data_IF_202135530079
#
_entry.id   IF_202135530079
#
_cell.length_a   1.000
_cell.length_b   1.000
_cell.length_c   1.000
_cell.angle_alpha   90.00
_cell.angle_beta   90.00
_cell.angle_gamma   90.00
#
_symmetry.space_group_name_H-M   'P 1'
#
loop_
_entity.id
_entity.type
_entity.pdbx_description
1 polymer ?
#
# COMPACT_ATOMS: atom_id res chain seq x y z
N UNK A 1 18.17 15.77 -46.02
CA UNK A 1 16.57 16.43 -45.64
C UNK A 1 16.57 15.64 -44.03
N UNK A 2 17.05 14.05 -44.05
CA UNK A 2 16.82 13.33 -43.13
C UNK A 2 16.84 13.81 -41.38
N UNK A 3 18.06 14.77 -41.29
CA UNK A 3 18.58 15.31 -40.09
C UNK A 3 17.48 16.33 -39.69
N UNK A 4 16.75 17.23 -40.65
CA UNK A 4 15.94 18.26 -40.70
C UNK A 4 14.37 17.84 -39.44
N UNK A 5 14.09 16.33 -40.51
CA UNK A 5 12.74 15.57 -40.05
C UNK A 5 12.97 15.66 -38.62
N UNK A 6 13.79 15.10 -38.27
CA UNK A 6 14.77 14.06 -37.05
C UNK A 6 14.25 15.31 -35.97
N UNK A 7 14.65 16.55 -36.57
CA UNK A 7 15.07 17.93 -35.70
C UNK A 7 13.24 18.43 -35.29
N UNK A 8 12.37 18.70 -36.30
CA UNK A 8 11.68 18.94 -35.80
C UNK A 8 10.84 17.92 -35.35
N UNK A 9 10.79 16.60 -35.72
CA UNK A 9 10.41 15.67 -34.49
C UNK A 9 10.15 15.56 -32.99
N UNK A 10 11.71 15.91 -32.96
CA UNK A 10 12.61 15.95 -31.77
C UNK A 10 12.01 17.24 -31.01
N UNK A 11 11.36 18.44 -31.77
CA UNK A 11 10.98 19.61 -31.36
C UNK A 11 9.65 18.99 -30.57
N UNK A 12 8.87 18.52 -32.15
CA UNK A 12 7.95 18.32 -31.46
C UNK A 12 7.15 18.05 -30.19
N UNK A 13 7.85 16.69 -30.04
CA UNK A 13 7.74 15.68 -28.66
C UNK A 13 8.08 16.68 -27.54
N UNK A 14 9.22 17.68 -27.51
CA UNK A 14 9.67 18.52 -26.52
C UNK A 14 8.27 19.84 -26.37
N UNK A 15 8.30 19.86 -27.34
CA UNK A 15 6.85 20.90 -27.24
C UNK A 15 5.65 20.13 -26.64
N UNK A 16 5.13 19.18 -27.04
CA UNK A 16 3.74 18.44 -26.04
C UNK A 16 4.50 18.22 -24.76
N UNK A 17 5.33 17.76 -24.32
CA UNK A 17 6.01 17.56 -22.99
C UNK A 17 5.73 18.81 -22.23
N UNK A 18 5.53 19.86 -22.36
CA UNK A 18 5.78 21.43 -21.94
C UNK A 18 4.39 21.58 -21.81
N UNK A 19 3.35 21.25 -22.69
CA UNK A 19 1.83 21.46 -22.59
C UNK A 19 1.15 20.94 -21.28
N UNK A 20 1.67 19.61 -21.47
CA UNK A 20 1.50 18.73 -20.75
C UNK A 20 2.10 19.07 -19.05
N UNK A 21 2.70 19.76 -18.98
CA UNK A 21 3.35 19.84 -17.19
C UNK A 21 2.56 21.49 -16.91
N UNK A 22 2.35 22.20 -17.87
CA UNK A 22 1.22 23.37 -17.37
C UNK A 22 -0.09 22.79 -17.48
N UNK A 23 -0.78 21.90 -18.14
CA UNK A 23 -2.06 21.35 -17.75
C UNK A 23 -2.05 20.80 -16.22
N UNK A 24 -0.94 19.75 -15.89
CA UNK A 24 -0.87 19.72 -14.19
C UNK A 24 -1.15 20.36 -13.38
N UNK A 25 -0.11 21.64 -13.74
CA UNK A 25 -0.11 22.69 -12.98
C UNK A 25 -1.60 23.27 -12.49
N UNK A 26 -2.41 23.74 -13.94
CA UNK A 26 -3.35 24.42 -13.69
C UNK A 26 -4.18 23.68 -12.96
N UNK A 27 -4.41 21.96 -13.03
CA UNK A 27 -5.15 21.17 -12.34
C UNK A 27 -5.04 21.28 -11.44
N UNK A 28 -3.71 21.51 -10.33
CA UNK A 28 -3.31 21.13 -8.97
C UNK A 28 -3.55 22.61 -8.22
N UNK A 29 -3.92 23.63 -8.88
CA UNK A 29 -4.08 25.15 -8.74
C UNK A 29 -5.69 24.86 -8.10
N UNK A 30 -6.62 24.20 -8.49
CA UNK A 30 -8.18 23.93 -8.53
C UNK A 30 -9.09 23.10 -7.92
N UNK A 31 -7.94 22.22 -7.22
CA UNK A 31 -8.42 20.96 -6.52
C UNK A 31 -8.18 21.10 -5.01
N UNK A 32 -8.92 22.43 -4.67
CA UNK A 32 -8.94 22.20 -2.86
C UNK A 32 -10.37 21.56 -2.47
N UNK A 33 -11.42 21.27 -3.61
CA UNK A 33 -12.92 21.07 -3.07
C UNK A 33 -13.02 19.63 -3.23
N UNK A 34 -12.90 18.78 -4.47
CA UNK A 34 -13.39 17.16 -4.31
C UNK A 34 -12.02 16.49 -4.28
N UNK A 35 -11.55 15.69 -3.13
CA UNK A 35 -10.56 15.08 -3.21
C UNK A 35 -10.74 13.88 -3.61
N UNK A 36 -11.80 12.93 -4.14
CA UNK A 36 -11.96 11.55 -4.77
C UNK A 36 -12.39 11.34 -6.26
N UNK A 37 -13.39 12.18 -7.24
CA UNK A 37 -13.33 12.57 -8.61
C UNK A 37 -11.88 12.99 -9.07
N UNK A 38 -11.50 13.84 -8.52
CA UNK A 38 -9.70 13.82 -8.75
C UNK A 38 -8.84 13.23 -9.02
N UNK A 39 -8.69 12.16 -8.18
CA UNK A 39 -7.51 11.05 -8.18
C UNK A 39 -8.33 10.21 -9.59
N UNK A 40 -9.28 9.58 -9.79
CA UNK A 40 -9.87 8.76 -11.15
C UNK A 40 -9.85 9.48 -12.40
N UNK A 41 -10.13 10.87 -12.21
CA UNK A 41 -9.29 12.00 -13.30
C UNK A 41 -8.07 11.59 -13.61
N UNK A 42 -7.08 12.15 -12.68
CA UNK A 42 -5.81 12.31 -12.95
C UNK A 42 -5.00 10.75 -13.92
N UNK A 43 -5.80 9.46 -13.13
CA UNK A 43 -5.22 8.05 -13.84
C UNK A 43 -5.80 7.99 -14.89
N UNK A 44 -7.13 8.47 -15.45
CA UNK A 44 -7.33 8.15 -16.69
C UNK A 44 -6.67 9.15 -17.69
N UNK A 45 -6.62 10.15 -17.23
CA UNK A 45 -5.64 11.16 -18.09
C UNK A 45 -3.92 10.33 -18.61
N UNK A 46 -3.46 10.13 -17.18
CA UNK A 46 -2.09 9.21 -17.08
C UNK A 46 -2.08 7.58 -18.59
N UNK A 47 -3.30 7.12 -18.60
CA UNK A 47 -3.68 5.90 -18.71
C UNK A 47 -3.72 5.82 -20.41
N UNK A 48 -4.29 7.54 -20.61
CA UNK A 48 -4.31 7.83 -22.32
C UNK A 48 -3.06 8.38 -22.62
N UNK A 49 -1.96 9.25 -21.76
CA UNK A 49 -1.34 9.21 -22.51
C UNK A 49 -0.18 8.04 -22.81
N UNK A 50 -0.21 6.83 -22.06
CA UNK A 50 0.87 5.87 -22.37
C UNK A 50 0.15 5.29 -23.34
N UNK A 51 -1.18 5.31 -24.02
CA UNK A 51 -1.64 4.75 -25.38
C UNK A 51 -0.99 5.62 -26.42
N UNK A 52 -0.52 6.79 -26.42
CA UNK A 52 -0.23 7.63 -27.39
C UNK A 52 0.79 7.47 -27.29
N UNK A 53 1.85 7.09 -26.48
CA UNK A 53 3.48 6.94 -26.51
C UNK A 53 3.68 5.47 -27.58
N UNK A 54 2.79 4.77 -27.27
CA UNK A 54 2.73 3.13 -28.09
C UNK A 54 2.10 3.61 -29.48
N UNK A 55 1.46 4.27 -29.74
CA UNK A 55 0.84 4.28 -31.55
C UNK A 55 1.84 4.92 -31.93
N UNK A 56 2.55 6.22 -31.57
CA UNK A 56 4.17 6.54 -32.21
C UNK A 56 5.38 6.03 -32.22
N UNK A 57 5.78 4.63 -31.55
CA UNK A 57 6.29 3.66 -31.94
C UNK A 57 6.06 2.78 -32.59
N UNK A 58 5.20 2.23 -32.87
CA UNK A 58 4.22 1.29 -33.71
C UNK A 58 4.55 1.88 -35.33
N UNK A 59 4.16 3.40 -35.29
CA UNK A 59 4.35 4.29 -36.71
C UNK A 59 5.72 4.82 -37.30
N UNK A 60 6.99 4.45 -36.41
CA UNK A 60 7.80 4.78 -36.89
C UNK A 60 8.77 3.54 -37.78
N UNK A 61 8.08 2.14 -38.03
CA UNK A 61 8.50 1.47 -39.28
C UNK A 61 7.64 1.62 -40.42
N UNK A 62 7.89 2.67 -41.23
CA UNK A 62 7.51 2.45 -42.22
C UNK A 62 8.90 2.47 -43.40
N UNK A 63 8.95 1.77 -44.57
CA UNK A 63 9.53 1.38 -45.77
C UNK A 63 10.96 0.71 -45.43
N UNK A 64 10.63 -0.61 -45.34
CA UNK A 64 11.71 -1.63 -46.14
C UNK A 64 10.67 -2.58 -46.18
N UNK A 65 10.17 -3.09 -47.38
CA UNK A 65 9.57 -4.06 -48.05
C UNK A 65 8.17 -3.31 -49.35
N UNK A 66 9.41 -3.36 -50.21
CA UNK A 66 9.01 -3.53 -51.70
C UNK A 66 9.98 -4.75 -52.98
N UNK A 67 9.22 -5.56 -52.64
CA UNK A 67 9.67 -7.06 -53.60
C UNK A 67 10.94 -7.23 -53.95
N UNK A 68 11.39 -8.49 -54.49
CA UNK A 68 10.08 -8.76 -55.58
C UNK A 68 9.64 -10.42 -55.82
N UNK A 69 8.31 -11.06 -55.93
CA UNK A 69 7.91 -11.70 -56.83
C UNK A 69 9.14 -12.58 -56.81
N UNK A 70 8.84 -13.97 -56.30
CA UNK A 70 9.32 -15.69 -56.76
C UNK A 70 9.03 -16.82 -56.42
N UNK A 71 8.47 -17.08 -57.56
CA UNK A 71 7.13 -18.45 -57.42
C UNK A 71 8.64 -19.69 -57.07
N UNK A 72 7.99 -20.90 -56.63
CA UNK A 72 8.05 -22.21 -56.88
C UNK A 72 8.58 -23.14 -55.52
N UNK A 73 6.76 -23.93 -55.59
CA UNK A 73 7.01 -25.45 -55.33
C UNK A 73 8.73 -26.13 -55.47
N UNK A 74 8.98 -26.80 -54.49
CA UNK A 74 9.50 -28.37 -54.41
C UNK A 74 10.27 -29.09 -53.40
N UNK A 75 9.75 -29.72 -52.73
CA UNK A 75 10.80 -30.98 -52.65
C UNK A 75 11.71 -31.50 -52.50
N UNK A 76 12.52 -31.61 -51.13
CA UNK A 76 13.76 -32.71 -51.14
C UNK A 76 15.27 -32.22 -51.28
N UNK A 77 15.81 -33.05 -50.50
CA UNK A 77 16.96 -33.50 -50.23
C UNK A 77 18.52 -33.75 -51.31
N UNK A 78 18.96 -33.77 -50.23
CA UNK A 78 20.87 -34.49 -50.37
C UNK A 78 21.82 -33.69 -51.14
N UNK A 79 23.21 -33.78 -50.20
CA UNK A 79 24.45 -33.94 -50.49
C UNK A 79 25.39 -32.92 -51.63
N UNK A 80 26.08 -31.99 -50.99
CA UNK A 80 27.53 -32.07 -51.15
C UNK A 80 28.02 -31.67 -52.74
N UNK A 81 28.49 -30.63 -52.80
CA UNK A 81 30.68 -30.62 -52.79
C UNK A 81 31.15 -29.59 -52.67
N UNK A 82 32.38 -29.49 -52.61
CA UNK A 82 32.82 -27.81 -52.78
C UNK A 82 33.38 -27.28 -54.87
N UNK A 83 33.39 -26.36 -54.28
CA UNK A 83 34.36 -25.41 -54.91
C UNK A 83 34.78 -23.95 -54.99
N UNK A 84 35.72 -23.49 -54.81
CA UNK A 84 36.16 -22.51 -54.75
C UNK A 84 36.33 -20.98 -55.62
N UNK A 85 36.04 -19.76 -54.89
CA UNK A 85 37.06 -18.86 -55.44
C UNK A 85 36.45 -18.14 -56.81
N UNK A 86 36.32 -16.60 -57.02
CA UNK A 86 36.83 -15.71 -56.16
C UNK A 86 35.89 -13.84 -56.02
N UNK A 87 36.59 -13.27 -54.68
CA UNK A 87 37.20 -11.79 -54.74
C UNK A 87 35.87 -11.11 -55.72
N UNK A 88 35.14 -10.26 -54.80
CA UNK A 88 34.63 -8.95 -54.99
C UNK A 88 34.53 -8.00 -53.69
N UNK A 89 34.36 -6.57 -53.44
CA UNK A 89 34.95 -5.74 -52.43
C UNK A 89 32.94 -6.22 -51.53
N UNK A 90 33.40 -6.86 -50.51
CA UNK A 90 32.97 -6.25 -48.78
C UNK A 90 33.17 -4.61 -48.63
N UNK A 91 31.62 -4.25 -49.14
CA UNK A 91 31.34 -2.50 -48.52
C UNK A 91 29.78 -2.10 -48.91
N UNK A 92 29.45 -2.26 -48.31
CA UNK A 92 27.99 -2.37 -47.86
C UNK A 92 27.59 -2.91 -46.04
N UNK A 93 27.93 -3.17 -45.05
CA UNK A 93 27.66 -3.33 -44.07
C UNK A 93 27.57 -2.29 -42.65
N UNK A 94 28.16 -1.72 -42.97
CA UNK A 94 28.61 -0.33 -41.36
C UNK A 94 27.23 0.92 -41.39
N UNK A 95 26.47 0.59 -42.35
CA UNK A 95 24.80 1.73 -41.94
C UNK A 95 23.75 1.07 -41.42
N UNK A 96 23.65 -0.30 -40.86
CA UNK A 96 22.83 -0.90 -39.74
C UNK A 96 23.20 -1.05 -37.90
N UNK A 97 24.66 -0.41 -37.57
CA UNK A 97 25.21 -0.58 -36.76
C UNK A 97 24.50 0.63 -35.88
N UNK A 98 24.52 2.22 -37.22
CA UNK A 98 23.67 3.06 -36.08
C UNK A 98 22.91 3.62 -35.91
N UNK A 99 21.77 2.90 -36.41
CA UNK A 99 20.29 3.14 -35.98
C UNK A 99 20.02 2.26 -34.92
N UNK A 100 20.56 0.80 -34.92
CA UNK A 100 20.52 0.41 -33.48
C UNK A 100 21.11 1.34 -32.15
N UNK A 101 22.20 1.63 -32.34
CA UNK A 101 22.64 2.52 -31.41
C UNK A 101 21.30 3.74 -30.99
N UNK A 102 20.98 4.09 -32.03
CA UNK A 102 20.36 5.42 -31.83
C UNK A 102 18.63 4.54 -31.12
N UNK A 103 18.16 3.82 -31.38
CA UNK A 103 17.10 3.03 -30.82
C UNK A 103 17.11 2.62 -29.72
N UNK A 104 18.32 2.37 -29.21
CA UNK A 104 18.59 1.63 -27.84
C UNK A 104 18.66 3.45 -26.68
N UNK A 105 18.99 4.47 -27.87
CA UNK A 105 19.47 5.44 -26.83
C UNK A 105 18.02 6.16 -26.24
N UNK A 106 16.90 6.10 -27.37
CA UNK A 106 15.93 6.78 -27.25
C UNK A 106 15.06 5.59 -26.16
N UNK A 107 15.13 4.57 -26.11
CA UNK A 107 14.67 3.21 -25.27
C UNK A 107 15.00 4.09 -23.79
N UNK A 108 16.44 4.06 -23.58
CA UNK A 108 16.82 4.79 -22.25
C UNK A 108 16.44 6.24 -21.82
N UNK A 109 16.20 6.96 -22.61
CA UNK A 109 15.59 8.04 -22.15
C UNK A 109 14.17 8.35 -21.99
N UNK A 110 13.43 7.07 -22.71
CA UNK A 110 11.62 6.76 -21.63
C UNK A 110 11.67 6.01 -20.62
N UNK A 111 13.09 5.08 -20.03
CA UNK A 111 12.90 4.26 -18.94
C UNK A 111 13.32 5.48 -17.44
N UNK A 112 14.00 6.59 -17.98
CA UNK A 112 14.16 7.80 -17.10
C UNK A 112 13.28 8.18 -16.68
N UNK A 113 12.40 8.89 -17.41
CA UNK A 113 11.09 9.15 -17.50
C UNK A 113 9.98 8.71 -17.13
N UNK A 114 9.80 7.77 -16.77
CA UNK A 114 9.13 6.88 -16.08
C UNK A 114 9.22 7.09 -14.50
N UNK A 115 10.66 7.20 -14.46
CA UNK A 115 11.60 6.56 -12.96
C UNK A 115 11.24 8.43 -12.30
N UNK A 116 10.89 9.02 -12.82
CA UNK A 116 10.70 10.24 -12.81
C UNK A 116 9.10 11.00 -12.34
N UNK A 117 8.33 10.46 -12.96
CA UNK A 117 6.79 10.20 -12.55
C UNK A 117 6.46 9.70 -11.42
N UNK A 118 6.93 8.74 -11.14
CA UNK A 118 6.95 7.76 -9.82
C UNK A 118 7.01 8.30 -8.71
N UNK A 119 8.52 9.12 -8.68
CA UNK A 119 8.76 10.06 -7.40
C UNK A 119 7.85 10.85 -7.15
N UNK A 120 7.52 11.98 -8.01
CA UNK A 120 6.30 12.61 -8.31
C UNK A 120 5.00 11.94 -7.29
N UNK A 121 4.81 10.96 -7.88
CA UNK A 121 3.68 10.27 -7.16
C UNK A 121 3.85 10.59 -5.80
N UNK A 122 4.91 9.72 -5.07
CA UNK A 122 5.26 9.11 -4.11
C UNK A 122 5.62 10.37 -3.02
N UNK A 123 6.25 11.81 -3.76
CA UNK A 123 5.99 12.62 -2.89
C UNK A 123 4.28 13.39 -2.83
N UNK A 124 3.67 13.59 -4.05
CA UNK A 124 2.53 13.70 -3.56
C UNK A 124 1.41 13.11 -2.42
N UNK A 125 1.28 11.67 -2.88
CA UNK A 125 1.15 10.98 -1.73
C UNK A 125 1.56 11.29 -0.17
N UNK A 126 3.04 11.61 0.02
CA UNK A 126 3.36 11.64 1.58
C UNK A 126 3.00 12.94 1.89
N UNK A 127 3.02 13.97 0.82
CA UNK A 127 2.46 15.22 1.54
C UNK A 127 0.79 15.55 1.58
N UNK A 128 0.24 14.57 1.24
CA UNK A 128 -1.10 14.50 1.12
C UNK A 128 -1.49 13.56 2.43
N UNK A 129 -0.69 13.25 2.84
CA UNK A 129 -0.90 12.40 4.33
C UNK A 129 -0.85 12.60 5.36
N UNK A 130 -0.94 14.07 5.95
CA UNK A 130 -0.58 14.47 7.25
C UNK A 130 -0.86 16.08 7.70
N UNK A 131 -1.48 16.67 6.33
CA UNK A 131 -2.06 17.71 6.61
C UNK A 131 -3.52 17.42 6.79
N UNK A 132 -4.39 17.01 5.76
CA UNK A 132 -5.90 16.86 5.17
C UNK A 132 -6.68 16.11 6.51
N UNK A 133 -6.08 15.24 6.73
CA UNK A 133 -6.30 14.21 7.92
C UNK A 133 -6.59 15.00 9.39
N UNK A 134 -5.49 16.31 9.66
CA UNK A 134 -5.64 16.78 11.32
C UNK A 134 -7.00 18.25 10.63
N UNK A 135 -6.66 18.90 9.53
CA UNK A 135 -7.50 19.94 8.78
C UNK A 135 -9.27 19.40 8.97
N UNK A 136 -9.15 18.06 8.55
CA UNK A 136 -10.73 17.43 8.87
C UNK A 136 -11.29 17.03 10.52
N UNK A 137 -10.01 16.75 10.85
CA UNK A 137 -10.55 16.84 12.40
C UNK A 137 -10.78 17.71 13.44
N UNK A 138 -10.23 18.76 12.73
CA UNK A 138 -10.37 19.91 13.38
C UNK A 138 -11.63 20.86 12.87
N UNK A 139 -12.26 20.22 11.62
CA UNK A 139 -13.54 21.30 11.54
C UNK A 139 -14.67 20.11 11.72
N UNK A 140 -14.59 18.80 11.90
CA UNK A 140 -15.51 17.65 12.75
C UNK A 140 -15.40 18.37 14.09
N UNK A 141 -14.52 18.59 14.90
CA UNK A 141 -14.80 19.36 16.21
C UNK A 141 -15.19 20.40 16.10
N UNK A 142 -15.35 21.06 15.45
CA UNK A 142 -15.72 22.92 15.43
C UNK A 142 -17.26 22.40 15.16
N UNK A 143 -17.84 21.67 14.47
CA UNK A 143 -19.24 21.38 14.38
C UNK A 143 -19.91 20.57 15.08
N UNK A 144 -19.30 19.99 15.42
CA UNK A 144 -19.96 19.18 16.86
C UNK A 144 -20.08 19.86 18.31
N UNK A 145 -19.47 21.34 18.34
CA UNK A 145 -19.85 22.32 19.25
C UNK A 145 -21.54 22.95 19.17
N UNK A 146 -22.30 22.67 18.07
CA UNK A 146 -23.60 23.47 18.26
C UNK A 146 -24.74 22.64 18.54
N UNK A 147 -24.69 22.04 18.74
CA UNK A 147 -25.84 20.08 18.69
C UNK A 147 -26.43 19.97 19.86
N UNK A 148 -25.68 20.42 21.01
CA UNK A 148 -26.17 20.02 22.18
C UNK A 148 -25.73 20.62 23.32
N UNK A 149 -27.16 21.94 23.52
CA UNK A 149 -26.79 22.45 24.50
C UNK A 149 -27.49 21.71 25.89
N UNK A 150 -26.13 21.76 27.00
CA UNK A 150 -26.12 21.15 28.45
C UNK A 150 -24.49 21.31 28.34
N UNK A 151 -24.39 22.02 30.02
CA UNK A 151 -23.04 22.68 30.53
C UNK A 151 -22.25 20.85 30.19
N UNK A 152 -22.10 20.21 29.11
CA UNK A 152 -21.03 19.47 29.52
C UNK A 152 -20.12 19.83 30.52
N UNK A 153 -19.36 19.21 31.75
CA UNK A 153 -17.97 19.36 32.77
C UNK A 153 -17.26 19.64 31.77
N UNK A 154 -16.88 20.09 31.92
CA UNK A 154 -15.48 20.76 31.09
C UNK A 154 -14.32 19.61 31.87
N UNK A 155 -14.78 18.47 30.98
CA UNK A 155 -13.00 17.62 31.41
C UNK A 155 -12.19 18.57 30.73
N UNK A 156 -11.07 18.96 31.21
CA UNK A 156 -9.80 19.25 30.19
C UNK A 156 -9.49 18.03 29.10
N UNK A 157 -8.91 18.11 28.46
CA UNK A 157 -8.65 17.40 27.62
C UNK A 157 -8.02 16.26 28.16
N UNK A 158 -8.76 15.03 28.57
CA UNK A 158 -8.18 13.85 29.52
C UNK A 158 -6.80 13.37 28.66
N UNK A 159 -5.54 13.83 29.37
CA UNK A 159 -4.31 13.56 29.09
C UNK A 159 -4.49 12.12 29.13
N UNK A 160 -4.39 11.94 27.65
CA UNK A 160 -4.41 10.42 27.43
C UNK A 160 -2.84 9.60 27.80
N UNK A 161 -3.14 9.21 29.19
CA UNK A 161 -1.85 8.38 29.74
C UNK A 161 -1.63 9.78 31.24
N UNK A 162 -1.76 9.52 32.37
CA UNK A 162 -1.26 10.03 33.54
C UNK A 162 0.32 9.97 33.63
N UNK A 163 1.26 10.76 33.51
CA UNK A 163 2.25 10.45 33.57
C UNK A 163 2.63 9.68 34.98
N UNK A 164 3.17 8.23 34.39
CA UNK A 164 3.10 7.47 35.45
C UNK A 164 1.87 6.12 35.64
N UNK A 165 0.89 6.03 34.38
CA UNK A 165 -0.10 5.15 34.00
C UNK A 165 0.66 3.76 34.17
N UNK A 166 0.29 3.40 35.10
CA UNK A 166 0.69 1.46 35.26
C UNK A 166 -0.11 0.74 33.97
N UNK A 167 -0.55 0.67 33.57
CA UNK A 167 -0.90 0.12 32.86
C UNK A 167 -0.03 0.42 31.23
N UNK A 168 0.00 1.93 31.18
CA UNK A 168 0.56 1.67 30.00
C UNK A 168 2.03 1.50 29.94
N UNK A 169 3.00 1.93 31.43
CA UNK A 169 4.25 1.13 31.71
C UNK A 169 4.31 -0.03 31.49
N UNK A 170 2.86 -1.20 32.08
CA UNK A 170 3.79 -2.42 32.06
C UNK A 170 3.40 -3.16 30.87
N UNK A 171 2.50 -2.32 29.69
CA UNK A 171 1.87 -2.53 28.61
C UNK A 171 3.80 -2.97 27.28
N UNK A 172 3.87 -1.71 27.34
CA UNK A 172 5.17 -0.91 27.21
C UNK A 172 6.56 -2.26 27.69
N UNK A 173 6.85 -2.50 28.90
CA UNK A 173 7.25 -3.64 28.99
C UNK A 173 6.78 -4.82 28.23
N UNK A 174 5.86 -5.68 28.47
CA UNK A 174 5.39 -6.55 27.76
C UNK A 174 5.73 -6.76 26.17
N UNK A 175 6.01 -5.34 25.27
CA UNK A 175 6.31 -5.01 23.92
C UNK A 175 7.56 -5.42 23.91
N UNK A 176 8.24 -4.64 24.79
CA UNK A 176 9.69 -4.98 25.02
C UNK A 176 10.06 -6.39 25.63
N UNK A 177 9.66 -7.01 26.18
CA UNK A 177 9.78 -8.80 26.15
C UNK A 177 9.64 -9.70 24.64
N UNK A 178 8.57 -9.13 24.10
CA UNK A 178 8.49 -9.85 22.79
C UNK A 178 9.44 -9.30 21.64
N UNK A 179 9.85 -7.91 21.92
CA UNK A 179 11.06 -7.37 20.95
C UNK A 179 12.34 -8.49 21.60
N UNK A 180 12.35 -7.97 22.43
CA UNK A 180 14.01 -8.92 23.60
C UNK A 180 13.81 -10.12 22.71
N UNK A 181 12.96 -11.15 22.84
CA UNK A 181 12.97 -12.37 22.93
C UNK A 181 12.03 -12.93 21.16
N UNK A 182 11.92 -11.83 20.24
CA UNK A 182 12.18 -11.87 18.81
C UNK A 182 10.57 -12.50 18.56
N UNK A 183 9.23 -12.59 19.23
CA UNK A 183 8.16 -13.38 19.60
C UNK A 183 7.28 -12.51 18.43
N UNK A 184 6.36 -13.54 17.96
CA UNK A 184 5.46 -12.79 16.95
C UNK A 184 4.15 -11.61 17.31
N UNK A 185 4.70 -10.33 17.18
CA UNK A 185 4.23 -9.32 17.87
C UNK A 185 2.35 -9.61 17.15
N UNK A 186 2.31 -10.17 16.32
CA UNK A 186 0.71 -10.81 15.29
C UNK A 186 -0.02 -11.33 16.94
N UNK A 187 0.41 -11.80 17.96
CA UNK A 187 -0.50 -12.63 19.12
C UNK A 187 -0.53 -11.41 19.77
N UNK A 188 -0.05 -9.81 20.04
CA UNK A 188 -0.35 -9.06 20.88
C UNK A 188 -1.60 -8.22 19.99
N UNK A 189 -1.97 -7.99 18.70
CA UNK A 189 -2.98 -7.65 17.85
C UNK A 189 -4.65 -7.36 18.67
N UNK A 190 -5.02 -8.17 19.41
CA UNK A 190 -5.83 -8.49 20.27
C UNK A 190 -5.81 -7.19 21.29
N UNK A 191 -4.77 -6.96 22.08
CA UNK A 191 -4.61 -6.05 23.14
C UNK A 191 -4.27 -4.55 22.71
N UNK A 192 -3.78 -3.82 21.27
CA UNK A 192 -3.94 -2.89 20.84
C UNK A 192 -5.36 -3.04 20.45
N UNK A 193 -5.73 -3.66 20.20
CA UNK A 193 -7.43 -3.37 18.79
C UNK A 193 -8.67 -2.82 20.34
N UNK A 194 -8.65 -4.24 21.18
CA UNK A 194 -9.73 -4.64 22.25
C UNK A 194 -9.63 -3.66 23.52
N UNK A 195 -9.05 -2.83 23.73
CA UNK A 195 -8.51 -2.04 24.54
C UNK A 195 -9.06 -0.72 24.25
N UNK A 196 -8.56 0.43 23.51
CA UNK A 196 -9.05 1.23 22.79
C UNK A 196 -10.46 0.94 22.40
N UNK A 197 -10.93 0.39 21.92
CA UNK A 197 -12.51 -0.18 21.37
C UNK A 197 -13.27 -0.30 22.45
N UNK A 198 -12.95 -0.82 23.66
CA UNK A 198 -13.80 -0.73 25.10
C UNK A 198 -14.05 0.44 25.55
N UNK A 199 -13.26 0.76 25.18
CA UNK A 199 -12.70 2.41 26.34
C UNK A 199 -13.69 3.62 25.20
N UNK A 200 -13.60 3.18 24.10
CA UNK A 200 -14.12 4.09 23.18
C UNK A 200 -15.89 3.64 22.93
N UNK A 201 -16.60 2.66 22.98
CA UNK A 201 -17.60 2.02 22.76
C UNK A 201 -18.12 2.14 24.75
N UNK A 202 -17.07 1.80 25.36
CA UNK A 202 -17.82 1.78 26.57
C UNK A 202 -18.87 3.50 27.54
N UNK A 203 -17.72 4.33 27.01
CA UNK A 203 -18.04 6.11 26.93
C UNK A 203 -18.64 6.24 26.04
N UNK A 204 -19.21 5.87 24.92
CA UNK A 204 -19.96 6.39 23.90
C UNK A 204 -21.71 6.31 23.94
N UNK A 205 -21.54 4.29 24.27
CA UNK A 205 -23.10 3.93 24.39
C UNK A 205 -23.28 3.55 25.80
N UNK A 206 -24.84 4.43 26.19
CA UNK A 206 -25.15 3.75 27.08
C UNK A 206 -25.25 2.64 27.76
N UNK A 207 -24.76 1.83 28.44
CA UNK A 207 -24.89 0.76 28.90
C UNK A 207 -25.41 0.33 30.29
N UNK A 208 -26.13 -0.66 31.11
CA UNK A 208 -25.64 -1.37 32.67
C UNK A 208 -23.99 -1.15 32.52
N UNK A 209 -24.00 -1.34 33.53
CA UNK A 209 -22.60 -1.25 34.37
C UNK A 209 -22.69 -2.98 35.16
N UNK A 210 -21.61 -3.64 34.72
CA UNK A 210 -21.16 -5.35 35.20
C UNK A 210 -20.34 -5.44 36.45
N UNK A 211 -19.12 -4.91 36.08
CA UNK A 211 -18.02 -5.21 37.00
C UNK A 211 -17.70 -4.01 37.13
N UNK A 212 -17.62 -3.20 38.24
CA UNK A 212 -17.27 -1.94 38.73
C UNK A 212 -17.72 -0.66 37.82
N UNK A 213 -16.83 0.12 37.20
CA UNK A 213 -17.04 0.65 36.09
C UNK A 213 -17.61 0.43 34.42
N UNK A 214 -16.83 -1.08 34.80
CA UNK A 214 -17.08 -1.10 33.22
C UNK A 214 -18.48 -1.62 32.56
N UNK A 215 -18.66 -1.34 31.39
CA UNK A 215 -19.92 -1.32 30.64
C UNK A 215 -20.15 -2.35 30.19
N UNK A 216 -21.67 -3.12 29.81
CA UNK A 216 -21.80 -4.24 29.04
C UNK A 216 -21.64 -4.31 27.31
N UNK A 217 -21.78 -3.06 26.89
CA UNK A 217 -21.31 -2.54 25.61
C UNK A 217 -19.84 -2.46 25.51
N UNK A 218 -19.14 -2.01 26.18
CA UNK A 218 -17.57 -1.47 26.62
C UNK A 218 -16.94 -3.29 25.85
N UNK A 219 -17.67 -4.26 27.39
CA UNK A 219 -16.98 -5.76 27.34
C UNK A 219 -17.53 -5.85 25.99
N UNK A 220 -18.69 -6.03 25.35
CA UNK A 220 -18.89 -6.03 24.10
C UNK A 220 -18.06 -5.92 22.87
N UNK A 221 -17.68 -4.81 23.16
CA UNK A 221 -16.66 -4.14 21.83
C UNK A 221 -15.07 -5.03 22.46
N UNK A 222 -14.45 -4.73 23.55
CA UNK A 222 -13.35 -5.87 23.97
C UNK A 222 -13.43 -7.26 23.11
N UNK A 223 -14.66 -7.67 23.60
CA UNK A 223 -14.83 -9.36 22.99
C UNK A 223 -14.59 -9.70 21.54
N UNK A 224 -15.34 -8.22 20.72
CA UNK A 224 -15.20 -8.31 19.74
C UNK A 224 -13.76 -7.99 19.08
N UNK A 225 -13.12 -6.86 19.57
CA UNK A 225 -12.15 -6.62 19.33
C UNK A 225 -11.25 -7.34 18.99
N UNK A 226 -10.87 -8.20 20.63
CA UNK A 226 -10.08 -9.45 21.03
C UNK A 226 -10.99 -10.94 19.80
N UNK A 227 -11.96 -11.04 19.34
CA UNK A 227 -11.83 -11.88 18.82
C UNK A 227 -11.34 -11.84 16.78
N UNK A 228 -11.72 -10.77 16.41
CA UNK A 228 -11.13 -10.07 15.18
C UNK A 228 -9.33 -10.11 15.25
N UNK A 229 -8.96 -9.49 16.47
CA UNK A 229 -7.52 -9.28 16.52
C UNK A 229 -6.97 -10.58 16.85
N UNK A 230 -7.55 -11.72 17.20
CA UNK A 230 -6.76 -12.99 17.22
C UNK A 230 -6.52 -14.01 15.95
N UNK A 231 -6.42 -13.23 14.84
CA UNK A 231 -6.62 -13.54 13.55
C UNK A 231 -5.34 -14.79 13.85
N UNK A 232 -4.68 -14.79 14.33
CA UNK A 232 -3.01 -15.70 14.47
C UNK A 232 -3.77 -16.93 15.07
N UNK A 233 -4.80 -17.02 15.84
CA UNK A 233 -5.62 -18.23 16.49
C UNK A 233 -6.16 -19.02 15.37
N UNK A 234 -5.86 -19.88 14.72
CA UNK A 234 -6.43 -20.97 13.50
C UNK A 234 -7.38 -21.06 14.24
N UNK A 235 -7.59 -21.88 15.23
CA UNK A 235 -8.82 -22.54 15.31
C UNK A 235 -9.92 -21.96 15.73
N UNK A 236 -10.90 -21.79 15.39
CA UNK A 236 -12.00 -20.73 15.36
C UNK A 236 -12.78 -21.16 16.73
N UNK A 237 -12.84 -22.26 17.65
CA UNK A 237 -12.97 -22.37 18.97
C UNK A 237 -12.16 -21.99 19.42
N UNK A 238 -10.76 -22.19 20.06
CA UNK A 238 -9.54 -21.40 20.47
C UNK A 238 -9.53 -20.04 20.64
N UNK A 239 -10.08 -19.36 19.34
CA UNK A 239 -10.24 -18.03 19.19
C UNK A 239 -11.22 -17.43 20.11
N UNK A 240 -12.15 -17.84 20.09
CA UNK A 240 -13.55 -18.12 20.86
C UNK A 240 -13.41 -18.13 22.32
N UNK A 241 -12.62 -18.92 23.12
CA UNK A 241 -12.12 -19.00 23.99
C UNK A 241 -11.20 -17.92 24.60
N UNK A 242 -10.20 -17.60 23.98
CA UNK A 242 -9.44 -16.47 24.31
C UNK A 242 -9.86 -15.06 23.86
N UNK A 243 -11.00 -14.92 23.07
CA UNK A 243 -11.75 -13.79 23.39
C UNK A 243 -12.22 -13.22 24.48
N UNK A 244 -12.99 -14.42 24.84
CA UNK A 244 -13.89 -14.89 25.93
C UNK A 244 -12.79 -14.03 26.94
N UNK A 245 -11.78 -15.24 27.20
CA UNK A 245 -10.66 -14.70 28.66
C UNK A 245 -10.29 -13.32 28.06
N UNK A 246 -10.35 -12.57 27.21
CA UNK A 246 -9.66 -11.68 27.35
C UNK A 246 -10.91 -10.23 27.79
N UNK A 247 -11.60 -10.63 27.19
CA UNK A 247 -12.91 -9.84 28.04
C UNK A 247 -13.10 -10.39 29.57
N UNK A 248 -13.09 -11.66 29.89
CA UNK A 248 -13.41 -11.18 31.32
C UNK A 248 -12.40 -10.83 32.12
N UNK A 249 -10.85 -11.24 31.30
CA UNK A 249 -9.75 -10.63 32.52
C UNK A 249 -9.47 -9.00 32.46
N UNK A 250 -9.96 -8.73 31.00
CA UNK A 250 -10.07 -6.87 30.95
C UNK A 250 -10.83 -6.45 31.86
N UNK A 251 -12.49 -7.24 32.76
CA UNK A 251 -13.10 -6.65 33.09
C UNK A 251 -12.65 -6.67 34.58
N UNK A 252 -12.30 -7.50 34.95
CA UNK A 252 -11.47 -8.12 36.33
C UNK A 252 -10.22 -7.29 36.55
N UNK A 253 -9.21 -6.79 35.70
CA UNK A 253 -7.88 -6.51 35.95
C UNK A 253 -7.65 -5.24 36.51
N UNK A 254 -9.34 -4.24 36.22
CA UNK A 254 -8.89 -2.60 37.13
C UNK A 254 -8.28 -1.90 36.59
N UNK A 255 -7.21 -1.57 37.47
CA UNK A 255 -6.34 -0.26 36.78
C UNK A 255 -4.97 -1.34 36.32
N UNK A 256 -5.27 -2.47 35.63
CA UNK A 256 -3.78 -3.38 35.61
C UNK A 256 -4.67 -3.93 34.51
N UNK A 257 -6.17 -3.53 33.61
CA UNK A 257 -6.76 -4.44 32.43
C UNK A 257 -6.05 -4.93 31.53
N UNK A 258 -5.03 -4.09 31.13
CA UNK A 258 -4.18 -4.20 29.72
C UNK A 258 -3.28 -5.02 30.08
N UNK A 259 -2.73 -5.18 31.45
CA UNK A 259 -1.85 -6.65 31.19
C UNK A 259 -2.67 -7.65 31.30
N UNK A 260 -3.94 -8.29 32.49
CA UNK A 260 -4.86 -9.17 32.62
C UNK A 260 -5.50 -9.23 31.09
N UNK A 261 -5.37 -8.46 29.85
CA UNK A 261 -6.31 -8.67 28.92
C UNK A 261 -4.95 -9.58 27.88
N UNK A 262 -3.51 -9.44 28.12
CA UNK A 262 -2.93 -10.06 28.16
C UNK A 262 -2.55 -11.48 28.24
N UNK A 263 -2.92 -11.97 29.10
CA UNK A 263 -3.01 -13.42 29.68
C UNK A 263 -3.44 -14.47 29.03
N UNK A 264 -4.61 -13.92 28.45
CA UNK A 264 -5.42 -15.60 27.44
C UNK A 264 -4.05 -15.58 26.46
N UNK A 265 -3.75 -14.58 25.80
CA UNK A 265 -3.19 -14.51 24.81
C UNK A 265 -1.84 -15.13 24.85
N UNK A 266 -0.88 -15.14 26.11
CA UNK A 266 0.25 -15.40 26.22
C UNK A 266 0.13 -17.08 26.95
N UNK A 267 -1.03 -17.12 27.73
CA UNK A 267 -1.36 -18.76 27.48
C UNK A 267 -1.58 -19.36 26.44
N UNK A 268 -2.30 -19.35 25.24
CA UNK A 268 -2.46 -19.57 24.03
C UNK A 268 -1.33 -19.50 23.15
N UNK A 269 -0.37 -18.93 23.32
CA UNK A 269 1.07 -18.44 22.85
C UNK A 269 1.99 -19.41 23.38
N UNK A 270 1.68 -19.98 24.54
CA UNK A 270 2.63 -20.55 25.23
C UNK A 270 2.11 -22.00 25.31
N UNK A 271 1.18 -22.69 25.08
CA UNK A 271 0.42 -23.64 24.88
C UNK A 271 0.60 -24.46 23.39
N UNK A 272 0.92 -23.05 22.58
CA UNK A 272 1.54 -23.65 20.80
C UNK A 272 2.58 -23.72 21.02
N UNK A 273 3.57 -23.59 21.89
CA UNK A 273 5.01 -23.29 21.62
C UNK A 273 5.10 -24.57 22.23
N UNK A 274 4.71 -25.24 23.48
CA UNK A 274 4.77 -26.28 23.67
C UNK A 274 4.22 -27.74 23.15
N UNK A 275 3.10 -27.58 21.92
CA UNK A 275 2.96 -28.26 21.23
C UNK A 275 3.40 -28.50 20.47
N UNK A 276 4.57 -27.81 19.88
CA UNK A 276 5.43 -28.11 18.63
C UNK A 276 6.35 -28.57 18.93
N UNK A 277 7.08 -28.62 20.40
CA UNK A 277 8.35 -28.84 21.07
C UNK A 277 7.79 -30.35 21.42
N UNK A 278 6.86 -30.81 21.35
CA UNK A 278 6.45 -32.64 21.29
C UNK A 278 5.94 -32.99 20.21
N UNK A 279 6.25 -32.11 19.19
CA UNK A 279 5.89 -32.54 17.46
C UNK A 279 4.36 -32.94 17.17
N UNK A 280 3.42 -32.18 18.22
CA UNK A 280 1.79 -32.65 17.62
C UNK A 280 1.42 -31.77 16.67
N UNK A 281 0.46 -32.01 15.45
CA UNK A 281 0.17 -31.12 14.35
C UNK A 281 -0.46 -29.77 14.60
N UNK A 282 -0.36 -29.26 13.67
CA UNK A 282 -0.75 -27.61 14.22
C UNK A 282 -2.41 -27.94 13.52
N UNK A 283 -3.06 -27.46 13.81
CA UNK A 283 -4.52 -27.09 13.16
C UNK A 283 -4.32 -26.54 11.92
N UNK A 284 -4.55 -26.54 10.60
CA UNK A 284 -4.36 -26.27 9.50
C UNK A 284 -5.05 -24.83 9.66
N UNK A 285 -4.32 -23.45 8.88
CA UNK A 285 -4.79 -22.46 9.08
C UNK A 285 -5.64 -22.08 8.17
#
# INVERSE_FOLDING_TARGET
MKKKLQREQQQQQQQQQQQQQQQQQQESGSLQKEGKKAKKKVKQQQQQQQQQQQQQQQEADPAAEAGPEGSSKKKRKKKQQQQQQPDAPAASQDLDASSKQQQQQQQQQQQQQQQQQQQQQQQQLSVFSRTDVLKKLETLAANRAGWLGEPQQQHSPEEFGSFGDKGIIIFNVLVLVFVFFDLDFGFLAPTFIADPLGAIVGRAVSSPKWIGDKTVAGSAAVFLGSFVGAFRVGAPLARLGVALGCTLLEALGGPLDNFFLSLPLLAYYWALTQARRHGLPFPAS
#
